data_IF_301929516643
#
_entry.id   IF_301929516643
#
_cell.length_a   1.000
_cell.length_b   1.000
_cell.length_c   1.000
_cell.angle_alpha   90.00
_cell.angle_beta   90.00
_cell.angle_gamma   90.00
#
_symmetry.space_group_name_H-M   'P 1'
#
loop_
_entity.id
_entity.type
_entity.pdbx_description
1 polymer ?
#
# COMPACT_ATOMS: atom_id res chain seq x y z
N UNK A 1 -24.61 -53.47 35.78
CA UNK A 1 -23.34 -52.21 35.68
C UNK A 1 -22.33 -52.33 34.72
N UNK A 2 -21.68 -53.50 34.25
CA UNK A 2 -20.91 -53.70 33.17
C UNK A 2 -21.09 -52.43 32.19
N UNK A 3 -22.02 -52.43 31.44
CA UNK A 3 -22.65 -51.89 30.14
C UNK A 3 -22.35 -50.14 30.24
N UNK A 4 -22.74 -49.86 31.54
CA UNK A 4 -22.59 -48.30 31.74
C UNK A 4 -21.80 -47.73 31.94
N UNK A 5 -20.46 -48.36 32.40
CA UNK A 5 -18.84 -48.16 32.51
C UNK A 5 -18.56 -48.04 30.94
N UNK A 6 -18.43 -48.67 30.14
CA UNK A 6 -18.42 -49.02 28.58
C UNK A 6 -19.08 -47.92 28.10
N UNK A 7 -20.05 -47.81 27.95
CA UNK A 7 -20.49 -46.52 27.36
C UNK A 7 -19.89 -45.21 27.51
N UNK A 8 -19.68 -45.21 29.33
CA UNK A 8 -18.75 -43.43 29.79
C UNK A 8 -17.50 -43.72 28.47
N UNK A 9 -17.04 -44.70 28.74
CA UNK A 9 -15.68 -44.94 28.28
C UNK A 9 -15.21 -44.59 26.65
N UNK A 10 -16.75 -45.32 25.89
CA UNK A 10 -16.31 -44.60 24.61
C UNK A 10 -16.73 -43.37 24.25
N UNK A 11 -17.38 -42.59 24.96
CA UNK A 11 -18.02 -41.00 24.87
C UNK A 11 -16.91 -40.52 25.03
N UNK A 12 -16.10 -40.69 26.29
CA UNK A 12 -14.72 -40.40 26.77
C UNK A 12 -13.78 -40.48 25.58
N UNK A 13 -13.50 -41.55 25.05
CA UNK A 13 -12.94 -42.09 23.85
C UNK A 13 -12.63 -41.12 22.73
N UNK A 14 -13.83 -40.93 22.27
CA UNK A 14 -14.65 -40.81 21.07
C UNK A 14 -14.24 -38.79 21.40
N UNK A 15 -14.74 -38.47 22.41
CA UNK A 15 -14.96 -36.97 22.70
C UNK A 15 -13.02 -36.43 23.13
N UNK A 16 -12.15 -37.41 23.59
CA UNK A 16 -10.71 -37.53 23.39
C UNK A 16 -10.08 -37.03 22.07
N UNK A 17 -10.56 -38.06 21.15
CA UNK A 17 -10.39 -38.76 19.87
C UNK A 17 -10.29 -37.28 19.06
N UNK A 18 -11.80 -37.03 18.93
CA UNK A 18 -11.84 -35.95 18.09
C UNK A 18 -11.28 -34.34 18.73
N UNK A 19 -10.64 -34.42 20.07
CA UNK A 19 -10.37 -33.47 20.50
C UNK A 19 -8.75 -33.21 19.89
N UNK A 20 -8.14 -34.40 19.71
CA UNK A 20 -6.92 -34.53 19.50
C UNK A 20 -6.93 -34.13 17.72
N UNK A 21 -7.49 -34.97 17.32
CA UNK A 21 -7.73 -34.95 15.55
C UNK A 21 -8.23 -33.52 14.91
N UNK A 22 -8.94 -32.48 15.61
CA UNK A 22 -9.39 -31.17 15.55
C UNK A 22 -7.86 -30.59 15.45
N UNK A 23 -7.11 -30.63 16.65
CA UNK A 23 -6.00 -30.00 16.91
C UNK A 23 -5.40 -30.11 15.84
N UNK A 24 -4.72 -31.50 15.67
CA UNK A 24 -3.85 -31.61 14.22
C UNK A 24 -4.35 -31.64 13.27
N UNK A 25 -5.12 -31.52 12.24
CA UNK A 25 -5.63 -30.99 11.14
C UNK A 25 -5.66 -29.78 11.57
N UNK A 26 -5.89 -28.48 12.58
CA UNK A 26 -5.68 -27.00 12.71
C UNK A 26 -4.00 -26.50 12.74
N UNK A 27 -3.30 -27.50 13.08
CA UNK A 27 -1.89 -27.60 12.81
C UNK A 27 -1.09 -27.78 11.86
N UNK A 28 -1.43 -29.22 11.20
CA UNK A 28 -1.12 -29.38 9.49
C UNK A 28 -1.78 -28.77 8.73
N UNK A 29 -2.80 -27.57 8.75
CA UNK A 29 -3.10 -27.17 7.62
C UNK A 29 -2.55 -25.82 7.67
N UNK A 30 -2.15 -24.86 8.95
CA UNK A 30 -1.48 -23.94 8.85
C UNK A 30 -0.69 -23.55 8.18
N UNK A 31 0.39 -24.36 7.72
CA UNK A 31 1.94 -24.57 7.48
C UNK A 31 1.76 -24.23 5.63
N UNK A 32 0.59 -25.41 4.92
CA UNK A 32 0.15 -24.72 3.57
C UNK A 32 -0.58 -23.71 3.78
N UNK A 33 -1.73 -23.22 4.05
CA UNK A 33 -1.99 -22.09 4.08
C UNK A 33 -1.34 -20.80 4.20
N UNK A 34 -0.37 -20.72 4.97
CA UNK A 34 0.55 -19.45 4.93
C UNK A 34 1.64 -19.74 3.78
N UNK A 35 2.23 -20.55 3.55
CA UNK A 35 2.34 -21.25 2.08
C UNK A 35 1.97 -20.52 1.14
N UNK A 36 0.39 -20.85 0.48
CA UNK A 36 -0.31 -20.02 -0.05
C UNK A 36 -0.41 -18.58 -0.06
N UNK A 37 -1.06 -18.45 0.86
CA UNK A 37 -0.67 -16.82 1.20
C UNK A 37 0.10 -16.37 0.83
N UNK A 38 1.57 -16.52 1.44
CA UNK A 38 2.67 -15.85 0.98
C UNK A 38 2.70 -15.73 -0.77
N UNK A 39 2.56 -17.02 -1.53
CA UNK A 39 2.66 -17.27 -2.97
C UNK A 39 1.95 -16.58 -3.99
N UNK A 40 0.58 -15.85 -3.08
CA UNK A 40 -0.92 -15.42 -3.20
C UNK A 40 0.02 -13.41 -3.70
N UNK A 41 0.25 -13.65 -2.24
CA UNK A 41 1.13 -12.01 -1.76
C UNK A 41 2.58 -11.53 -2.74
N UNK A 42 2.93 -12.95 -3.24
CA UNK A 42 4.11 -12.49 -4.27
C UNK A 42 3.39 -12.03 -5.68
N UNK A 43 2.64 -12.64 -6.12
CA UNK A 43 2.17 -12.66 -7.36
C UNK A 43 1.53 -11.15 -7.31
N UNK A 44 0.45 -10.22 -5.99
CA UNK A 44 0.16 -9.23 -5.67
C UNK A 44 1.58 -8.28 -5.91
N UNK A 45 2.26 -8.52 -4.94
CA UNK A 45 3.64 -6.96 -5.18
C UNK A 45 4.12 -7.30 -6.28
N UNK A 46 4.96 -8.34 -6.74
CA UNK A 46 5.33 -8.18 -8.57
C UNK A 46 4.26 -7.47 -9.25
N UNK A 47 3.07 -7.66 -9.66
CA UNK A 47 2.06 -6.64 -10.16
C UNK A 47 2.10 -5.38 -9.89
N UNK A 48 1.97 -4.96 -8.55
CA UNK A 48 2.41 -3.65 -7.78
C UNK A 48 3.22 -2.90 -8.35
N UNK A 49 4.11 -3.79 -8.51
CA UNK A 49 5.61 -2.95 -8.19
C UNK A 49 5.88 -2.31 -9.91
N UNK A 50 5.23 -3.80 -11.03
CA UNK A 50 5.29 -3.39 -12.41
C UNK A 50 3.96 -2.21 -12.59
N UNK A 51 3.45 -1.95 -11.89
CA UNK A 51 2.58 -0.63 -12.24
C UNK A 51 3.21 0.63 -11.82
N UNK A 52 3.61 0.18 -10.77
CA UNK A 52 4.18 1.71 -10.20
C UNK A 52 5.80 2.26 -11.03
N UNK A 53 5.71 1.14 -11.58
CA UNK A 53 7.06 1.05 -12.55
C UNK A 53 6.60 1.82 -13.54
N UNK A 54 5.81 1.36 -14.20
CA UNK A 54 5.11 1.75 -15.41
C UNK A 54 4.48 3.06 -15.02
N UNK A 55 3.52 3.64 -14.32
CA UNK A 55 3.05 5.14 -13.95
C UNK A 55 4.44 5.80 -13.83
N UNK A 56 5.53 5.94 -13.19
CA UNK A 56 6.64 6.49 -13.46
C UNK A 56 7.22 6.65 -14.78
N UNK A 57 7.19 5.58 -15.65
CA UNK A 57 7.71 5.71 -16.84
C UNK A 57 6.83 6.26 -17.71
N UNK A 58 5.41 6.23 -17.44
CA UNK A 58 4.17 7.47 -17.91
C UNK A 58 4.62 9.01 -17.52
N UNK A 59 5.04 9.15 -16.48
CA UNK A 59 4.95 10.83 -15.72
C UNK A 59 6.39 11.09 -16.72
N UNK A 60 7.61 10.34 -16.34
CA UNK A 60 8.88 10.38 -17.33
C UNK A 60 8.42 11.31 -18.62
N UNK A 61 7.43 10.53 -19.82
CA UNK A 61 7.44 10.68 -20.72
C UNK A 61 6.84 11.97 -20.92
N UNK A 62 5.35 11.56 -20.47
CA UNK A 62 4.06 13.25 -20.34
C UNK A 62 5.48 14.36 -19.94
N UNK A 63 6.50 14.19 -19.00
CA UNK A 63 7.32 15.61 -18.98
C UNK A 63 8.28 16.21 -19.82
N UNK A 64 8.63 14.80 -20.44
CA UNK A 64 9.09 14.73 -21.53
C UNK A 64 8.91 15.28 -22.69
N UNK A 65 7.72 15.06 -23.14
CA UNK A 65 6.79 15.94 -24.09
C UNK A 65 6.39 17.13 -23.65
N UNK A 66 6.34 17.52 -22.27
CA UNK A 66 6.26 19.45 -22.49
C UNK A 66 7.52 19.98 -22.71
N UNK A 67 8.39 19.42 -22.04
CA UNK A 67 10.00 20.05 -22.82
C UNK A 67 10.35 20.17 -23.81
N UNK A 68 9.41 19.53 -24.93
CA UNK A 68 10.20 19.34 -26.48
C UNK A 68 8.93 20.67 -26.68
N UNK A 69 7.78 21.38 -26.20
CA UNK A 69 6.72 21.96 -26.86
C UNK A 69 7.32 23.14 -27.01
N UNK A 70 7.66 24.16 -28.09
CA UNK A 70 8.64 25.09 -28.45
C UNK A 70 7.70 26.58 -27.35
N UNK A 71 6.76 26.25 -27.67
CA UNK A 71 5.98 27.51 -27.16
C UNK A 71 5.84 27.05 -25.01
N UNK A 72 6.03 26.29 -24.68
CA UNK A 72 6.14 25.83 -23.30
C UNK A 72 7.49 26.79 -22.81
N UNK A 73 8.40 26.57 -23.85
CA UNK A 73 9.69 26.75 -23.74
C UNK A 73 10.22 27.98 -23.58
N UNK A 74 9.41 28.93 -25.22
CA UNK A 74 9.74 30.24 -25.27
C UNK A 74 9.05 30.77 -23.95
N UNK A 75 7.72 30.65 -23.83
CA UNK A 75 7.09 31.41 -22.60
C UNK A 75 7.44 31.55 -21.42
N UNK A 76 8.45 30.42 -20.85
CA UNK A 76 8.93 30.04 -19.80
C UNK A 76 10.68 30.85 -19.69
N UNK A 77 11.02 30.97 -20.97
CA UNK A 77 12.58 31.62 -20.96
C UNK A 77 12.07 33.24 -20.72
N UNK A 78 10.85 33.92 -21.56
CA UNK A 78 9.86 35.18 -21.61
C UNK A 78 10.08 35.85 -19.76
N UNK A 79 9.81 34.36 -19.35
CA UNK A 79 9.12 34.69 -17.53
C UNK A 79 10.49 34.93 -16.92
N UNK A 80 11.61 33.60 -17.06
CA UNK A 80 12.73 33.63 -16.33
C UNK A 80 13.54 34.90 -16.64
N UNK A 81 13.56 35.47 -17.72
CA UNK A 81 14.35 36.78 -18.28
C UNK A 81 14.23 37.91 -17.98
N UNK A 82 12.66 38.35 -17.60
CA UNK A 82 12.32 39.18 -17.10
C UNK A 82 13.00 39.84 -15.83
N UNK A 83 13.61 41.28 -16.06
CA UNK A 83 14.32 41.98 -14.94
C UNK A 83 13.80 42.23 -13.81
N UNK A 84 12.37 41.79 -14.02
CA UNK A 84 11.32 42.26 -12.36
C UNK A 84 10.59 41.06 -12.37
N UNK A 85 10.33 40.57 -11.32
CA UNK A 85 9.20 39.28 -10.94
C UNK A 85 8.63 40.06 -10.42
N UNK A 86 7.13 40.88 -11.00
CA UNK A 86 6.13 41.42 -9.97
C UNK A 86 4.96 40.22 -10.20
N UNK A 87 3.66 40.44 -8.82
CA UNK A 87 2.80 39.80 -8.79
C UNK A 87 1.83 40.10 -10.17
N UNK A 88 1.94 41.08 -10.48
CA UNK A 88 1.44 42.04 -11.91
C UNK A 88 1.70 41.27 -12.95
N UNK A 89 3.10 40.46 -12.92
CA UNK A 89 3.37 39.87 -14.25
C UNK A 89 2.71 38.36 -14.24
N UNK A 90 1.68 37.83 -13.13
CA UNK A 90 1.05 36.43 -12.83
C UNK A 90 0.24 36.59 -14.17
N UNK A 91 -0.71 37.24 -14.85
CA UNK A 91 -1.67 38.10 -15.29
C UNK A 91 -1.34 38.25 -16.56
N UNK A 92 -0.28 38.04 -17.36
CA UNK A 92 0.31 38.51 -18.29
C UNK A 92 -0.45 37.72 -19.75
N UNK A 93 -0.31 37.93 -20.61
CA UNK A 93 -0.78 37.18 -21.88
C UNK A 93 0.33 35.94 -21.94
N UNK A 94 1.56 36.10 -21.54
CA UNK A 94 2.49 35.04 -21.50
C UNK A 94 2.42 33.60 -20.27
N UNK A 95 2.12 34.46 -19.14
CA UNK A 95 1.57 33.66 -18.06
C UNK A 95 -0.01 33.00 -18.27
N UNK A 96 -0.35 33.23 -18.80
CA UNK A 96 -1.99 32.96 -19.01
C UNK A 96 -1.42 31.58 -19.71
N UNK A 97 -0.96 32.43 -21.34
CA UNK A 97 -0.74 30.98 -22.39
C UNK A 97 0.79 30.04 -21.75
N UNK A 98 1.22 29.69 -20.81
CA UNK A 98 2.03 29.01 -20.16
C UNK A 98 1.15 28.37 -19.48
N UNK A 99 0.16 28.64 -18.49
CA UNK A 99 -1.00 28.69 -17.73
C UNK A 99 -1.63 27.82 -18.72
N UNK A 100 -2.42 27.74 -19.65
CA UNK A 100 -2.79 26.85 -20.52
C UNK A 100 -2.59 25.89 -20.95
N UNK A 101 -0.96 25.73 -21.78
CA UNK A 101 -0.28 24.75 -21.62
C UNK A 101 0.10 23.90 -20.12
N UNK A 102 0.25 23.85 -19.32
CA UNK A 102 0.87 22.99 -18.48
C UNK A 102 -0.81 22.99 -17.84
N UNK A 103 -2.16 23.18 -17.41
CA UNK A 103 -3.00 22.60 -17.39
C UNK A 103 -3.53 21.47 -18.42
N UNK A 104 -3.31 21.94 -19.50
CA UNK A 104 -3.81 20.67 -20.62
C UNK A 104 -3.60 19.59 -19.89
N UNK A 105 -2.29 19.24 -19.56
CA UNK A 105 -1.51 18.18 -19.02
C UNK A 105 -1.98 17.30 -17.62
N UNK A 106 -2.93 18.49 -16.86
CA UNK A 106 -2.85 18.29 -15.68
C UNK A 106 -3.84 16.89 -14.82
N UNK A 107 -4.28 16.23 -15.77
CA UNK A 107 -4.76 14.87 -15.63
C UNK A 107 -3.89 13.90 -14.22
N UNK A 108 -2.37 14.30 -13.98
CA UNK A 108 -1.23 13.39 -12.90
C UNK A 108 -0.79 14.73 -12.39
N UNK A 109 -1.10 15.72 -12.13
CA UNK A 109 -0.08 17.24 -11.29
C UNK A 109 -1.03 18.21 -10.46
N UNK A 110 -0.09 18.28 -9.40
CA UNK A 110 -0.98 19.34 -8.40
C UNK A 110 -0.85 20.62 -8.78
N UNK A 111 1.09 20.68 -9.34
CA UNK A 111 1.16 22.09 -9.59
C UNK A 111 2.26 22.22 -10.68
N UNK A 112 2.43 23.18 -11.36
CA UNK A 112 3.64 23.07 -12.16
C UNK A 112 3.96 24.75 -11.71
N UNK A 113 5.82 24.57 -11.82
CA UNK A 113 5.98 25.99 -11.25
C UNK A 113 7.64 26.24 -11.89
N UNK A 114 7.43 27.31 -12.30
CA UNK A 114 8.72 28.28 -13.22
C UNK A 114 9.72 28.76 -11.67
N UNK A 115 11.16 27.97 -11.68
CA UNK A 115 11.63 28.86 -10.64
C UNK A 115 12.94 29.16 -11.49
N UNK A 116 13.49 30.36 -10.41
CA UNK A 116 15.16 30.59 -11.18
C UNK A 116 16.08 29.62 -10.54
N UNK A 117 17.45 30.01 -11.01
CA UNK A 117 18.33 29.16 -10.77
C UNK A 117 18.38 29.12 -8.96
N UNK A 118 18.33 30.31 -8.18
CA UNK A 118 18.29 30.09 -6.72
C UNK A 118 17.07 29.39 -6.10
N UNK A 119 16.08 28.75 -6.63
CA UNK A 119 15.03 28.80 -6.48
C UNK A 119 13.43 29.15 -5.82
N UNK A 120 13.77 30.44 -6.17
CA UNK A 120 12.65 31.55 -6.18
C UNK A 120 11.50 31.16 -7.18
N UNK A 121 10.44 30.79 -6.90
CA UNK A 121 9.12 30.39 -7.77
C UNK A 121 8.80 32.34 -8.50
N UNK A 122 8.95 32.14 -10.08
CA UNK A 122 8.58 33.16 -10.48
C UNK A 122 7.19 32.94 -11.74
N UNK A 123 6.78 32.23 -11.67
CA UNK A 123 5.38 31.11 -11.73
C UNK A 123 4.64 29.85 -11.42
N UNK A 124 3.66 30.06 -11.66
CA UNK A 124 3.02 28.73 -10.87
C UNK A 124 1.34 28.50 -10.59
N UNK A 125 1.03 27.37 -11.24
CA UNK A 125 -0.35 27.13 -11.72
C UNK A 125 -1.24 26.73 -10.25
N UNK A 126 -0.04 27.10 -9.03
CA UNK A 126 -0.36 26.92 -8.09
C UNK A 126 -0.19 28.85 -7.42
N UNK A 127 -1.29 29.76 -7.48
CA UNK A 127 -1.20 31.26 -7.07
C UNK A 127 -0.10 31.25 -5.92
N UNK A 128 -0.70 30.19 -4.64
CA UNK A 128 0.05 30.51 -3.74
C UNK A 128 1.59 30.57 -3.77
N UNK A 129 2.19 29.64 -4.41
CA UNK A 129 3.60 29.38 -4.43
C UNK A 129 4.29 30.77 -5.20
N UNK A 130 3.80 31.74 -5.69
CA UNK A 130 4.01 32.62 -5.98
C UNK A 130 5.27 33.51 -4.80
N UNK A 131 6.27 33.43 -5.57
CA UNK A 131 7.94 34.28 -4.19
C UNK A 131 8.48 33.38 -3.69
N UNK A 132 7.56 32.54 -3.02
CA UNK A 132 8.09 31.30 -1.92
C UNK A 132 9.23 30.54 -2.53
N UNK A 133 10.29 30.18 -1.81
CA UNK A 133 11.54 29.43 -1.73
C UNK A 133 11.06 28.27 -1.97
N UNK A 134 11.45 27.64 -2.86
CA UNK A 134 11.24 26.00 -3.26
C UNK A 134 12.33 25.43 -3.26
N UNK A 135 12.79 24.67 -1.94
CA UNK A 135 14.38 24.33 -2.32
C UNK A 135 14.90 23.26 -2.85
N UNK A 136 15.22 23.38 -4.04
CA UNK A 136 15.76 22.42 -4.97
C UNK A 136 16.84 20.74 -4.32
N UNK A 137 16.89 20.87 -2.65
CA UNK A 137 17.41 19.97 -2.45
C UNK A 137 16.03 18.76 -2.04
N UNK A 138 14.98 19.12 -1.92
CA UNK A 138 13.74 18.58 -1.51
C UNK A 138 13.51 17.68 -2.92
N UNK A 139 13.61 18.51 -4.56
CA UNK A 139 13.09 17.99 -5.79
C UNK A 139 14.06 17.23 -6.44
N UNK A 140 13.47 16.30 -7.40
CA UNK A 140 14.67 15.52 -8.21
C UNK A 140 15.03 16.56 -8.83
N UNK A 141 16.25 17.02 -8.66
CA UNK A 141 16.86 18.50 -9.33
C UNK A 141 17.89 18.62 -10.16
N UNK A 142 18.01 19.08 -10.95
CA UNK A 142 19.66 19.29 -12.28
C UNK A 142 19.68 17.61 -13.08
N UNK A 143 18.40 17.22 -13.28
CA UNK A 143 18.36 15.85 -14.06
C UNK A 143 18.16 16.65 -15.31
N UNK A 144 19.19 15.97 -16.52
CA UNK A 144 18.63 15.99 -17.66
C UNK A 144 17.66 14.94 -17.68
N UNK A 145 16.63 15.27 -18.89
CA UNK A 145 15.25 13.85 -19.28
C UNK A 145 15.81 12.82 -18.83
N UNK A 146 16.84 12.26 -19.62
CA UNK A 146 17.51 10.72 -19.80
C UNK A 146 17.75 10.42 -18.54
N UNK A 147 18.18 10.74 -17.46
CA UNK A 147 18.63 10.60 -15.74
C UNK A 147 17.42 10.46 -15.25
N UNK A 148 16.25 11.21 -15.58
CA UNK A 148 14.63 11.05 -14.86
C UNK A 148 14.32 10.02 -14.64
N UNK A 149 14.03 9.03 -15.50
CA UNK A 149 14.08 8.20 -14.85
C UNK A 149 14.87 6.86 -14.31
N UNK A 150 15.49 6.66 -14.13
CA UNK A 150 16.71 6.28 -13.65
C UNK A 150 17.62 6.51 -12.04
N UNK A 151 17.33 8.05 -11.52
CA UNK A 151 17.26 8.58 -10.20
C UNK A 151 16.49 8.49 -9.25
N UNK A 152 16.85 7.90 -8.28
CA UNK A 152 15.86 7.69 -7.20
C UNK A 152 15.15 9.27 -6.66
N UNK A 153 13.68 9.09 -6.66
CA UNK A 153 12.69 9.79 -6.11
C UNK A 153 12.91 10.25 -4.76
N UNK A 154 12.62 11.55 -4.51
CA UNK A 154 12.98 12.19 -3.07
C UNK A 154 11.22 12.22 -3.19
N UNK A 155 10.81 11.73 -1.80
CA UNK A 155 9.53 12.14 -1.47
C UNK A 155 9.59 13.08 0.33
N UNK A 156 8.69 14.26 0.12
CA UNK A 156 9.11 15.31 1.02
C UNK A 156 7.24 15.35 1.61
N UNK A 157 7.20 15.73 2.76
CA UNK A 157 6.40 16.45 3.19
C UNK A 157 5.60 17.71 2.90
N UNK A 158 5.10 18.04 1.75
CA UNK A 158 4.20 19.32 1.47
C UNK A 158 4.02 20.53 2.85
N UNK A 159 4.42 21.24 3.01
CA UNK A 159 4.35 21.76 4.08
C UNK A 159 3.25 23.22 4.33
N UNK A 160 2.15 23.42 2.88
CA UNK A 160 1.25 23.69 2.96
C UNK A 160 -0.12 22.10 3.25
N UNK A 161 0.06 21.50 2.89
CA UNK A 161 -0.80 20.51 2.72
C UNK A 161 -0.97 19.34 3.93
N UNK A 162 0.67 19.16 4.24
CA UNK A 162 1.17 17.85 5.31
C UNK A 162 1.22 16.57 4.84
N UNK A 163 0.76 16.71 3.58
CA UNK A 163 0.57 15.39 2.52
C UNK A 163 2.02 15.03 1.59
N UNK A 164 2.31 14.00 1.70
CA UNK A 164 3.40 13.05 1.06
C UNK A 164 3.24 13.79 -0.22
N UNK A 165 4.50 14.25 -0.83
CA UNK A 165 4.66 14.87 -1.93
C UNK A 165 6.40 14.36 -2.83
N UNK A 166 5.55 14.58 -4.04
CA UNK A 166 7.17 14.55 -4.98
C UNK A 166 7.29 15.38 -5.70
N UNK A 167 8.56 15.98 -6.49
CA UNK A 167 8.28 17.38 -7.26
C UNK A 167 9.73 16.94 -8.15
N UNK A 168 9.49 17.11 -9.26
CA UNK A 168 10.60 16.79 -10.14
C UNK A 168 10.69 18.29 -10.76
N UNK A 169 11.85 18.76 -10.71
CA UNK A 169 12.05 19.74 -11.36
C UNK A 169 13.63 19.42 -12.43
N UNK A 170 13.67 19.88 -13.38
CA UNK A 170 14.00 20.03 -15.05
C UNK A 170 14.72 21.66 -15.67
N UNK A 171 15.59 21.49 -16.16
CA UNK A 171 16.28 22.96 -16.37
C UNK A 171 15.67 23.60 -17.47
N UNK A 172 15.55 24.19 -17.47
CA UNK A 172 15.54 25.30 -18.66
C UNK A 172 16.61 25.78 -19.43
N UNK A 173 16.75 25.60 -20.96
CA UNK A 173 18.27 26.17 -21.15
C UNK A 173 18.04 27.04 -21.77
N UNK A 174 18.61 28.52 -22.22
CA UNK A 174 18.96 29.80 -22.63
C UNK A 174 20.10 29.33 -24.30
N UNK A 175 20.42 28.37 -24.01
CA UNK A 175 21.69 28.07 -24.75
C UNK A 175 22.31 26.83 -24.53
N UNK A 176 22.84 25.78 -25.26
CA UNK A 176 23.52 24.61 -24.74
C UNK A 176 24.47 25.38 -23.64
N UNK A 177 24.32 23.98 -22.24
CA UNK A 177 24.95 24.35 -20.90
C UNK A 177 24.62 25.28 -19.93
N UNK A 178 23.88 26.72 -20.51
CA UNK A 178 23.55 27.65 -20.11
C UNK A 178 21.89 27.66 -19.86
N UNK A 179 22.04 27.04 -18.34
CA UNK A 179 20.15 27.20 -17.59
C UNK A 179 19.77 28.60 -17.41
N UNK A 180 18.51 28.72 -17.39
CA UNK A 180 18.04 29.81 -17.30
C UNK A 180 17.45 30.01 -15.86
N UNK A 181 16.47 28.71 -15.66
CA UNK A 181 15.86 28.10 -14.28
C UNK A 181 15.50 26.80 -14.62
N UNK A 182 14.40 26.57 -13.66
CA UNK A 182 13.57 25.24 -13.57
C UNK A 182 12.17 24.97 -13.61
N UNK A 183 11.59 23.83 -14.66
CA UNK A 183 10.59 23.84 -14.37
C UNK A 183 10.30 22.91 -13.51
N UNK A 184 9.28 23.24 -12.27
CA UNK A 184 9.70 22.15 -11.52
C UNK A 184 7.60 21.41 -11.52
N UNK A 185 7.43 20.36 -11.55
CA UNK A 185 6.00 19.96 -11.50
C UNK A 185 5.72 18.81 -10.15
N UNK A 186 4.86 18.90 -9.63
CA UNK A 186 4.38 18.17 -7.88
C UNK A 186 3.40 17.59 -9.00
N UNK A 187 3.54 16.25 -8.43
CA UNK A 187 3.23 15.33 -8.79
C UNK A 187 1.67 14.54 -8.08
N UNK A 188 0.70 14.39 -8.56
CA UNK A 188 -0.34 13.62 -7.73
C UNK A 188 -0.62 12.24 -7.49
N UNK A 189 0.00 12.20 -6.29
CA UNK A 189 0.23 10.74 -5.62
C UNK A 189 -1.12 9.89 -5.23
N UNK A 190 -2.22 10.87 -5.43
CA UNK A 190 -3.86 9.70 -5.56
C UNK A 190 -3.67 9.12 -6.30
N UNK A 191 -3.04 9.13 -7.87
CA UNK A 191 -3.00 8.23 -8.96
C UNK A 191 -2.10 7.03 -8.86
N UNK A 192 -0.95 7.40 -8.03
CA UNK A 192 0.08 6.87 -7.32
C UNK A 192 -1.10 5.31 -6.60
N UNK A 193 -1.75 5.96 -5.67
CA UNK A 193 -2.57 5.38 -4.95
C UNK A 193 -3.39 4.60 -5.75
N UNK A 194 -4.19 4.76 -6.80
CA UNK A 194 -5.17 4.01 -7.36
C UNK A 194 -4.35 2.97 -8.11
N UNK A 195 -3.27 3.22 -8.53
CA UNK A 195 -2.46 1.63 -8.97
C UNK A 195 -2.18 0.74 -7.92
N UNK A 196 -2.38 0.92 -6.71
CA UNK A 196 -1.77 0.70 -5.32
C UNK A 196 -2.61 -0.15 -5.01
N UNK A 197 -3.72 0.48 -5.02
CA UNK A 197 -5.32 -0.05 -4.47
C UNK A 197 -5.56 -1.15 -4.84
N UNK A 198 -6.19 -2.52 -4.38
CA UNK A 198 -6.54 -3.01 -4.91
C UNK A 198 -8.45 -3.10 -5.70
N UNK A 199 -7.98 -3.57 -6.82
CA UNK A 199 -9.36 -3.60 -7.99
C UNK A 199 -10.69 -4.21 -6.91
N UNK A 200 -10.32 -5.00 -6.22
CA UNK A 200 -11.43 -5.87 -5.09
C UNK A 200 -11.52 -5.28 -4.16
N UNK A 201 -11.44 -4.39 -3.59
CA UNK A 201 -12.07 -3.71 -2.79
C UNK A 201 -12.69 -2.81 -2.90
N UNK A 202 -13.28 -2.23 -4.19
CA UNK A 202 -14.46 -1.29 -4.54
C UNK A 202 -15.31 -2.11 -4.81
N UNK A 203 -15.25 -3.30 -5.41
CA UNK A 203 -16.06 -4.40 -5.15
C UNK A 203 -16.60 -4.55 -3.72
N UNK A 204 -18.02 -4.06 -3.62
CA UNK A 204 -18.71 -4.95 -2.82
C UNK A 204 -18.84 -5.80 -2.93
N UNK A 205 -18.75 -6.73 -3.16
CA UNK A 205 -18.67 -8.91 -3.05
C UNK A 205 -17.65 -8.43 -2.20
N UNK A 206 -18.24 -9.24 -0.83
CA UNK A 206 -16.95 -9.57 -0.10
C UNK A 206 -16.34 -11.01 -0.61
N UNK A 207 -14.71 -10.84 -0.29
CA UNK A 207 -14.16 -11.96 -0.82
C UNK A 207 -14.56 -13.54 -0.77
N UNK A 208 -14.05 -14.13 -2.04
CA UNK A 208 -14.85 -15.50 -2.27
C UNK A 208 -14.28 -16.28 -0.50
N UNK A 209 -15.23 -16.56 -0.29
CA UNK A 209 -15.16 -17.35 0.88
C UNK A 209 -14.19 -17.98 0.99
N UNK A 210 -13.18 -17.97 1.69
CA UNK A 210 -12.24 -18.25 2.62
C UNK A 210 -10.64 -18.16 1.91
N UNK A 211 -11.13 -16.54 0.86
CA UNK A 211 -9.46 -15.98 0.57
C UNK A 211 -9.20 -14.54 1.62
N UNK A 212 -8.21 -14.88 2.43
CA UNK A 212 -8.02 -13.55 3.12
C UNK A 212 -8.02 -12.20 2.43
N UNK A 213 -8.37 -11.43 3.24
CA UNK A 213 -8.28 -9.66 2.38
C UNK A 213 -6.95 -9.59 2.26
N UNK A 214 -6.19 -9.13 1.12
CA UNK A 214 -4.65 -8.38 1.04
C UNK A 214 -4.84 -7.12 0.83
N UNK A 215 -4.18 -6.77 1.36
CA UNK A 215 -3.81 -5.09 1.83
C UNK A 215 -2.34 -5.09 0.82
N UNK A 216 -2.81 -4.04 0.36
CA UNK A 216 -1.42 -3.23 -0.16
C UNK A 216 -1.12 -2.05 0.02
N UNK A 217 0.09 -1.52 0.18
CA UNK A 217 0.57 0.18 0.63
C UNK A 217 2.20 0.45 0.29
N UNK A 218 2.51 1.58 0.01
CA UNK A 218 3.45 2.03 -0.05
C UNK A 218 3.86 2.96 0.72
N UNK A 219 5.39 2.91 1.59
CA UNK A 219 5.64 3.76 2.69
C UNK A 219 6.92 4.47 2.43
N UNK A 220 7.32 5.71 2.44
CA UNK A 220 8.45 6.16 2.67
C UNK A 220 8.79 7.07 3.73
N UNK A 221 10.02 7.21 3.77
CA UNK A 221 10.64 8.14 4.85
C UNK A 221 10.70 9.47 4.49
N UNK A 222 9.66 10.59 5.22
CA UNK A 222 9.75 11.82 4.39
C UNK A 222 9.93 12.82 5.44
N UNK A 223 10.87 12.02 6.77
CA UNK A 223 11.57 12.79 8.09
C UNK A 223 12.81 12.34 8.08
N UNK A 224 13.46 12.57 8.68
CA UNK A 224 14.59 11.87 9.27
C UNK A 224 14.50 10.36 10.26
N UNK A 225 13.32 10.38 10.54
CA UNK A 225 12.47 9.04 11.77
C UNK A 225 11.66 8.40 11.75
N UNK A 226 10.41 9.47 10.46
CA UNK A 226 9.36 8.81 10.63
C UNK A 226 8.91 8.69 9.03
N UNK A 227 8.49 7.51 9.11
CA UNK A 227 7.77 6.64 7.79
C UNK A 227 6.43 7.17 7.52
N UNK A 228 5.97 7.52 6.40
CA UNK A 228 4.84 7.73 5.93
C UNK A 228 4.05 7.16 4.81
N UNK A 229 2.94 7.01 4.75
CA UNK A 229 1.92 6.63 3.32
C UNK A 229 2.37 7.31 2.52
N UNK A 230 2.82 7.04 1.27
CA UNK A 230 2.87 7.72 -0.03
C UNK A 230 1.14 7.06 -0.38
N UNK A 231 1.33 6.43 -0.55
CA UNK A 231 -0.23 5.37 -0.81
C UNK A 231 -1.17 4.18 0.57
N UNK A 232 -1.80 4.55 1.03
CA UNK A 232 -2.66 4.11 2.40
C UNK A 232 -3.06 2.61 1.70
N UNK A 233 -3.26 1.83 2.78
CA UNK A 233 -3.92 0.38 1.97
C UNK A 233 -5.65 1.39 1.81
N UNK A 234 -6.10 0.40 1.01
CA UNK A 234 -7.20 0.83 0.55
C UNK A 234 -8.46 1.10 1.59
N UNK A 235 -9.20 1.86 1.59
CA UNK A 235 -10.38 2.04 2.36
C UNK A 235 -9.53 2.79 3.84
N UNK A 236 -8.57 3.02 3.76
CA UNK A 236 -8.00 3.74 4.83
C UNK A 236 -8.40 5.46 5.37
N UNK A 237 -8.89 5.17 6.80
CA UNK A 237 -9.30 6.61 7.22
C UNK A 237 -8.86 7.98 6.66
N UNK A 238 -8.85 8.86 6.35
CA UNK A 238 -7.99 10.18 6.11
C UNK A 238 -6.97 10.42 7.16
N UNK A 239 -7.46 10.17 8.50
CA UNK A 239 -6.27 10.36 9.37
C UNK A 239 -4.94 9.09 9.65
N UNK A 240 -5.14 8.65 8.90
CA UNK A 240 -4.19 7.57 8.21
C UNK A 240 -2.87 7.96 7.69
N UNK A 241 -3.20 8.86 6.58
CA UNK A 241 -2.37 10.09 6.38
C UNK A 241 -1.20 10.51 6.60
N UNK A 242 -1.03 10.77 8.11
CA UNK A 242 -0.84 11.80 8.89
C UNK A 242 0.04 10.96 10.27
N UNK A 243 -0.13 9.57 10.11
CA UNK A 243 0.41 8.68 11.64
C UNK A 243 1.97 8.36 11.22
N UNK A 244 2.95 8.76 12.11
CA UNK A 244 4.04 8.13 12.23
C UNK A 244 3.98 6.19 11.73
N UNK A 245 4.40 5.45 11.44
CA UNK A 245 4.38 4.24 10.43
C UNK A 245 5.35 3.34 11.48
N UNK A 246 5.26 2.48 11.94
CA UNK A 246 6.41 1.59 12.29
C UNK A 246 5.92 0.36 12.52
N UNK A 247 6.60 -0.77 12.14
CA UNK A 247 6.35 -2.03 11.99
C UNK A 247 8.01 -2.94 11.52
N UNK A 248 8.14 -3.91 11.82
CA UNK A 248 9.54 -4.55 11.82
C UNK A 248 9.37 -5.00 9.90
N UNK A 249 7.85 -5.01 9.29
CA UNK A 249 8.21 -5.48 7.62
C UNK A 249 8.97 -3.85 7.12
N UNK A 250 8.03 -2.40 7.85
CA UNK A 250 8.37 -1.38 7.33
C UNK A 250 10.10 -1.28 7.47
N UNK A 251 10.23 -1.27 8.89
CA UNK A 251 11.79 -0.86 9.39
C UNK A 251 12.69 -1.86 8.76
N UNK A 252 12.53 -2.57 8.37
CA UNK A 252 13.29 -3.62 7.59
C UNK A 252 13.49 -3.41 6.25
N UNK A 253 12.00 -2.68 5.29
CA UNK A 253 12.11 -2.66 4.31
C UNK A 253 12.79 -1.27 3.79
N UNK A 254 12.89 -0.55 4.96
CA UNK A 254 13.34 1.33 4.60
C UNK A 254 14.59 1.07 4.83
N UNK A 255 15.20 -0.05 5.35
CA UNK A 255 16.63 -0.29 5.42
C UNK A 255 17.27 -0.92 4.39
N UNK A 256 16.45 -0.99 3.23
CA UNK A 256 17.32 -1.73 1.80
C UNK A 256 16.85 -3.18 1.90
N UNK A 257 16.14 -3.89 2.89
CA UNK A 257 15.50 -5.20 2.55
C UNK A 257 14.67 -5.36 2.31
N UNK A 258 14.45 -7.10 1.46
CA UNK A 258 13.51 -7.07 1.46
C UNK A 258 12.92 -9.18 2.09
N UNK A 259 11.81 -9.51 2.08
CA UNK A 259 11.52 -10.23 3.06
C UNK A 259 10.09 -10.78 3.11
N UNK A 260 10.01 -11.53 4.11
CA UNK A 260 8.44 -12.20 4.15
C UNK A 260 8.53 -13.29 5.48
N UNK A 261 7.24 -13.13 6.15
CA UNK A 261 7.12 -13.62 7.31
C UNK A 261 5.99 -13.64 8.32
N UNK A 262 5.87 -13.58 9.46
CA UNK A 262 4.94 -13.13 10.26
C UNK A 262 5.65 -12.14 11.25
N UNK A 263 4.83 -11.21 11.59
CA UNK A 263 4.79 -9.63 12.45
C UNK A 263 3.36 -8.89 12.20
N UNK A 264 3.57 -8.02 13.41
CA UNK A 264 2.47 -7.07 13.62
C UNK A 264 2.53 -5.70 12.63
N UNK A 265 1.72 -6.02 12.09
CA UNK A 265 2.20 -4.61 11.30
C UNK A 265 1.86 -2.97 11.75
N UNK A 266 1.55 -2.00 11.42
CA UNK A 266 1.56 -0.63 12.03
C UNK A 266 0.19 -0.57 13.18
N UNK A 267 -1.19 -1.39 12.72
CA UNK A 267 -1.72 -0.78 13.47
C UNK A 267 -1.63 -2.04 15.07
N UNK A 268 -0.68 -2.86 15.05
CA UNK A 268 -0.41 -4.13 16.44
C UNK A 268 -1.30 -5.21 15.75
N UNK A 269 -1.45 -5.49 14.53
CA UNK A 269 -2.57 -6.40 13.94
C UNK A 269 -1.46 -7.98 13.44
N UNK A 270 -1.22 -9.06 14.04
CA UNK A 270 -0.70 -10.07 13.34
C UNK A 270 -1.03 -10.62 11.83
N UNK A 271 -0.33 -10.18 11.14
CA UNK A 271 -0.41 -10.44 9.88
C UNK A 271 0.62 -11.63 9.16
N UNK A 272 0.60 -12.32 8.06
CA UNK A 272 1.75 -12.18 7.02
C UNK A 272 1.78 -11.55 6.13
N UNK A 273 2.96 -11.50 5.27
CA UNK A 273 2.98 -10.22 4.88
C UNK A 273 4.74 -10.79 4.47
N UNK A 274 4.54 -9.81 3.20
CA UNK A 274 6.23 -9.58 2.39
C UNK A 274 6.18 -7.83 1.83
N UNK A 275 7.49 -7.62 2.41
CA UNK A 275 7.97 -6.30 2.08
C UNK A 275 8.95 -6.25 1.25
N UNK A 276 9.09 -4.78 0.53
CA UNK A 276 9.81 -5.29 -0.23
C UNK A 276 10.60 -3.45 -0.64
N UNK A 277 11.96 -3.50 -0.69
CA UNK A 277 12.38 -2.18 -0.83
C UNK A 277 12.32 -1.60 -2.17
N UNK A 278 11.78 -0.19 -2.86
CA UNK A 278 12.19 -0.18 -4.37
C UNK A 278 12.51 0.70 -4.39
N UNK A 279 13.89 0.74 -4.69
CA UNK A 279 15.50 1.76 -5.07
C UNK A 279 15.45 3.29 -5.42
N UNK A 280 14.71 2.30 -6.70
CA UNK A 280 14.18 3.72 -7.57
C UNK A 280 13.43 4.67 -7.44
N UNK A 281 12.53 4.35 -6.03
CA UNK A 281 11.59 5.16 -5.76
C UNK A 281 12.13 5.71 -3.91
N UNK A 282 12.87 4.89 -3.18
CA UNK A 282 13.56 5.14 -2.11
C UNK A 282 12.09 4.76 -0.90
N UNK A 283 11.62 4.02 -1.58
CA UNK A 283 10.13 3.47 -1.00
C UNK A 283 10.12 2.41 -0.05
N UNK A 284 9.79 1.21 0.15
CA UNK A 284 9.28 0.31 0.92
C UNK A 284 7.74 0.02 0.61
N UNK A 285 7.39 -1.20 -0.85
CA UNK A 285 5.76 -1.59 -0.84
C UNK A 285 5.85 -2.79 0.03
N UNK A 286 4.40 -3.06 0.82
CA UNK A 286 4.60 -3.92 1.63
C UNK A 286 2.72 -4.46 0.92
N UNK A 287 2.89 -5.96 1.12
CA UNK A 287 1.94 -6.77 0.73
C UNK A 287 1.40 -7.42 2.12
N UNK A 288 0.22 -7.14 2.48
CA UNK A 288 -0.22 -8.28 3.81
C UNK A 288 -1.36 -8.78 3.67
N UNK A 289 -1.75 -9.93 4.94
CA UNK A 289 -2.93 -10.08 4.76
C UNK A 289 -2.70 -10.45 6.82
N UNK A 290 -4.03 -10.55 7.03
CA UNK A 290 -4.57 -10.78 8.48
C UNK A 290 -3.82 -12.40 9.15
N UNK A 291 -3.53 -12.84 9.84
CA UNK A 291 -3.26 -14.17 10.33
C UNK A 291 -4.83 -15.13 10.39
N UNK A 292 -5.57 -14.27 11.24
CA UNK A 292 -6.81 -14.80 11.62
C UNK A 292 -7.84 -15.05 10.34
N UNK A 293 -7.93 -13.96 9.19
CA UNK A 293 -8.32 -14.74 7.92
C UNK A 293 -7.84 -15.50 7.38
N UNK A 294 -6.33 -15.82 7.24
CA UNK A 294 -5.88 -17.21 6.46
C UNK A 294 -5.84 -18.22 7.00
N UNK A 295 -5.94 -17.70 8.10
CA UNK A 295 -6.70 -19.28 9.48
C UNK A 295 -8.40 -19.75 9.53
N UNK A 296 -8.96 -18.79 8.35
CA UNK A 296 -10.24 -19.22 9.16
C UNK A 296 -10.95 -20.32 8.85
N UNK A 297 -9.97 -21.14 7.71
CA UNK A 297 -10.97 -21.96 6.92
C UNK A 297 -10.01 -23.54 7.88
N UNK A 298 -8.92 -23.00 8.35
CA UNK A 298 -8.75 -24.26 9.05
C UNK A 298 -9.10 -24.57 10.69
N UNK A 299 -9.67 -22.69 10.87
CA UNK A 299 -10.26 -23.35 12.58
C UNK A 299 -11.83 -23.88 11.74
N UNK A 300 -12.60 -23.22 11.25
CA UNK A 300 -13.94 -23.61 10.77
C UNK A 300 -13.55 -25.26 10.40
N UNK A 301 -13.07 -25.58 10.11
CA UNK A 301 -12.83 -27.21 9.77
C UNK A 301 -12.52 -27.88 10.74
N UNK A 302 -11.48 -27.65 11.80
CA UNK A 302 -11.30 -28.17 13.16
C UNK A 302 -12.34 -28.04 14.26
N UNK A 303 -13.07 -27.29 13.98
CA UNK A 303 -14.76 -26.84 15.21
C UNK A 303 -15.30 -27.46 14.74
N UNK A 304 -15.49 -27.95 13.21
CA UNK A 304 -16.48 -29.04 12.66
C UNK A 304 -16.16 -30.25 13.48
N UNK A 305 -14.71 -30.75 12.87
CA UNK A 305 -14.74 -31.72 13.82
C UNK A 305 -14.48 -32.71 14.99
N UNK A 306 -14.62 -31.37 15.74
CA UNK A 306 -14.78 -31.27 17.36
C UNK A 306 -16.21 -31.22 17.63
N UNK A 307 -17.23 -30.66 17.10
CA UNK A 307 -18.96 -30.87 17.12
C UNK A 307 -19.41 -31.91 16.58
N UNK A 308 -18.83 -32.86 15.76
CA UNK A 308 -19.27 -33.92 14.95
C UNK A 308 -18.85 -34.97 16.42
N UNK A 309 -17.65 -34.74 16.41
CA UNK A 309 -16.87 -35.53 17.36
C UNK A 309 -17.74 -35.90 19.09
N UNK A 310 -18.33 -34.68 19.41
CA UNK A 310 -19.21 -33.86 20.49
C UNK A 310 -20.09 -34.40 20.20
N UNK A 311 -21.07 -34.43 19.19
CA UNK A 311 -22.46 -35.25 19.35
C UNK A 311 -22.18 -36.43 19.01
N UNK A 312 -21.13 -37.33 18.67
CA UNK A 312 -21.36 -38.77 18.80
C UNK A 312 -21.30 -39.69 19.92
N UNK A 313 -20.01 -38.54 20.49
CA UNK A 313 -20.23 -38.74 22.67
C UNK A 313 -21.68 -38.94 23.16
N UNK A 314 -22.37 -37.59 22.81
CA UNK A 314 -22.84 -37.49 23.26
C UNK A 314 -24.55 -38.54 22.93
N UNK A 315 -24.57 -38.85 21.82
CA UNK A 315 -25.11 -39.88 20.99
C UNK A 315 -24.96 -41.34 21.94
N UNK A 316 -23.57 -41.48 21.91
CA UNK A 316 -23.26 -43.12 22.60
C UNK A 316 -23.24 -43.23 23.99
N UNK A 317 -23.63 -41.94 24.80
CA UNK A 317 -23.86 -41.57 26.45
C UNK A 317 -25.15 -41.74 26.63
N UNK A 318 -26.43 -41.48 25.44
CA UNK A 318 -27.38 -41.38 25.70
C UNK A 318 -27.98 -42.87 25.11
N UNK A 319 -27.40 -43.47 24.07
CA UNK A 319 -27.68 -45.35 23.90
C UNK A 319 -27.05 -46.05 25.03
N UNK A 320 -26.06 -45.34 25.79
CA UNK A 320 -25.61 -46.65 27.33
C UNK A 320 -26.97 -46.43 27.97
N UNK A 321 -28.08 -44.99 28.30
CA UNK A 321 -28.65 -44.63 29.51
C UNK A 321 -30.07 -45.36 28.80
N UNK A 322 -30.40 -45.22 27.96
CA UNK A 322 -31.31 -46.46 26.77
C UNK A 322 -31.48 -47.67 27.46
N UNK A 323 -30.04 -48.17 26.93
CA UNK A 323 -29.23 -49.71 27.46
C UNK A 323 -29.63 -50.27 28.48
N UNK A 324 -29.44 -49.41 29.36
CA UNK A 324 -29.07 -49.35 31.07
C UNK A 324 -30.41 -49.65 31.58
N UNK A 325 -31.58 -48.40 31.04
CA UNK A 325 -32.99 -48.70 31.19
C UNK A 325 -33.62 -49.72 31.13
N UNK A 326 -33.41 -50.42 29.96
CA UNK A 326 -34.06 -51.36 29.52
C UNK A 326 -34.00 -52.65 30.15
N UNK A 327 -32.43 -53.00 30.55
CA UNK A 327 -31.84 -54.08 31.21
C UNK A 327 -32.44 -53.76 32.73
N UNK A 328 -32.88 -53.10 33.29
CA UNK A 328 -33.23 -51.97 34.63
C UNK A 328 -34.72 -52.73 34.93
N UNK A 329 -35.36 -53.19 33.76
CA UNK A 329 -37.16 -53.06 34.28
C UNK A 329 -37.45 -54.75 33.50
N UNK A 330 -36.79 -55.63 34.70
CA UNK A 330 -37.44 -56.68 34.45
C UNK A 330 -38.80 -57.08 33.43
N UNK A 331 -39.53 -57.76 32.54
CA UNK A 331 -40.72 -57.95 32.05
C UNK A 331 -41.51 -59.12 33.15
N UNK A 332 -42.13 -58.70 34.18
CA UNK A 332 -43.10 -59.34 35.15
C UNK A 332 -43.74 -59.69 34.04
N UNK A 333 -44.14 -60.96 34.17
CA UNK A 333 -44.76 -62.32 33.52
C UNK A 333 -45.72 -62.88 34.43
#
# INVERSE_FOLDING_TARGET
MKNRSFWIKLSVATLASSSVISLVTYLLANGPLAAKALANQRTVLQDKQARIEQWWQGEVRDIGTDLQNPKLVENSLTILQAKRHSRADINSATSLALEAILTSHQTNRNSASLLTKGGIVVFSTDHDKYAAYQPLKNTTTSLELPELASTPLNFFTNSSTGLPSISVALPIYIAPKKKAGFLAIDLDLRKLNNQIADPDTNSKKAPPSGSAAIKSYLVARTSLDQATFIAPPAQSPPEYEFKPLDSVGIRKALDGNSGEGFYLNSEGVPVIGIYQYLPNFRTALLVESRQKDIYASSRTMGLQIFEAGALLSLFSLGMGLLVDRKNNHPIES
#
